data_IF_774882539988
#
_entry.id   IF_774882539988
#
_cell.length_a   1.000
_cell.length_b   1.000
_cell.length_c   1.000
_cell.angle_alpha   90.00
_cell.angle_beta   90.00
_cell.angle_gamma   90.00
#
_symmetry.space_group_name_H-M   'P 1'
#
loop_
_entity.id
_entity.type
_entity.pdbx_description
1 polymer ?
#
# COMPACT_ATOMS: atom_id res chain seq x y z
N UNK A 1 35.49 -31.65 8.77
CA UNK A 1 35.26 -30.08 9.19
C UNK A 1 34.24 -30.39 8.29
N UNK A 2 34.64 -29.89 7.02
CA UNK A 2 33.88 -29.66 5.85
C UNK A 2 32.45 -30.11 5.21
N UNK A 3 32.59 -31.44 5.44
CA UNK A 3 31.83 -32.67 5.20
C UNK A 3 30.25 -32.02 6.71
N UNK A 4 30.56 -31.91 7.54
CA UNK A 4 29.55 -31.87 8.64
C UNK A 4 28.93 -30.12 8.49
N UNK A 5 29.69 -29.29 7.99
CA UNK A 5 28.95 -27.76 7.40
C UNK A 5 28.30 -28.77 6.62
N UNK A 6 28.35 -28.89 5.43
CA UNK A 6 27.73 -29.44 4.44
C UNK A 6 26.29 -30.15 4.69
N UNK A 7 26.59 -30.82 5.25
CA UNK A 7 25.11 -31.79 6.14
C UNK A 7 24.58 -31.26 7.11
N UNK A 8 24.85 -30.27 7.93
CA UNK A 8 24.25 -28.87 8.53
C UNK A 8 23.24 -27.99 7.70
N UNK A 9 24.08 -27.62 6.42
CA UNK A 9 23.03 -26.86 5.63
C UNK A 9 22.13 -27.63 4.95
N UNK A 10 22.44 -28.87 4.81
CA UNK A 10 21.53 -30.23 3.72
C UNK A 10 20.04 -30.15 4.79
N UNK A 11 20.60 -29.94 6.17
CA UNK A 11 19.60 -30.42 7.42
C UNK A 11 18.56 -28.84 7.26
N UNK A 12 19.35 -27.77 7.27
CA UNK A 12 18.75 -26.49 7.42
C UNK A 12 17.91 -26.28 6.35
N UNK A 13 17.91 -26.83 5.15
CA UNK A 13 17.39 -26.86 4.00
C UNK A 13 16.27 -27.38 3.71
N UNK A 14 16.56 -28.70 4.47
CA UNK A 14 14.96 -29.45 4.64
C UNK A 14 14.55 -29.04 5.34
N UNK A 15 14.40 -28.61 6.68
CA UNK A 15 13.54 -27.76 7.54
C UNK A 15 13.02 -26.86 7.29
N UNK A 16 13.49 -26.05 6.20
CA UNK A 16 13.24 -24.98 5.52
C UNK A 16 11.90 -25.59 4.64
N UNK A 17 12.37 -26.28 3.71
CA UNK A 17 10.79 -27.30 2.42
C UNK A 17 10.21 -27.73 3.56
N UNK A 18 10.33 -28.23 4.51
CA UNK A 18 9.32 -29.26 5.40
C UNK A 18 7.93 -28.32 6.10
N UNK A 19 8.24 -26.71 6.01
CA UNK A 19 8.12 -25.62 6.33
C UNK A 19 6.99 -25.17 5.25
N UNK A 20 7.00 -25.07 4.17
CA UNK A 20 6.89 -24.82 3.08
C UNK A 20 5.98 -25.80 2.19
N UNK A 21 5.61 -26.61 3.04
CA UNK A 21 4.90 -27.88 2.61
C UNK A 21 3.88 -28.21 3.71
N UNK A 22 3.83 -27.06 4.71
CA UNK A 22 2.74 -27.68 5.38
C UNK A 22 1.26 -27.14 5.12
N UNK A 23 0.43 -28.04 4.65
CA UNK A 23 -0.64 -28.08 3.70
C UNK A 23 -1.72 -27.27 4.80
N UNK A 24 -2.20 -25.70 4.32
CA UNK A 24 -3.10 -25.04 5.34
C UNK A 24 -4.56 -26.21 5.36
N UNK A 25 -4.89 -26.35 6.42
CA UNK A 25 -5.97 -27.37 6.69
C UNK A 25 -7.42 -26.71 6.16
N UNK A 26 -8.06 -26.73 5.23
CA UNK A 26 -8.93 -25.95 4.92
C UNK A 26 -10.43 -26.58 5.81
N UNK A 27 -10.26 -26.34 7.44
CA UNK A 27 -10.83 -26.71 8.45
C UNK A 27 -11.37 -25.68 9.53
N UNK A 28 -12.13 -24.95 8.79
CA UNK A 28 -13.22 -23.96 9.96
C UNK A 28 -14.39 -23.60 9.04
N UNK A 29 -15.07 -24.04 8.56
CA UNK A 29 -16.25 -23.30 8.33
C UNK A 29 -16.62 -23.19 9.74
N UNK A 30 -17.02 -22.05 10.07
CA UNK A 30 -17.72 -21.66 11.80
C UNK A 30 -18.98 -21.45 10.90
N UNK A 31 -20.66 -22.83 10.97
CA UNK A 31 -21.34 -22.75 10.94
C UNK A 31 -22.37 -21.31 11.80
N UNK A 32 -22.63 -20.29 10.55
CA UNK A 32 -24.21 -19.76 10.93
C UNK A 32 -24.74 -19.70 10.09
N UNK A 33 -25.82 -20.30 9.96
CA UNK A 33 -27.09 -20.19 9.62
C UNK A 33 -27.69 -19.24 9.35
N UNK A 34 -28.21 -18.62 8.32
CA UNK A 34 -29.44 -17.59 8.51
C UNK A 34 -30.24 -18.18 7.73
N UNK A 35 -31.38 -19.03 8.33
CA UNK A 35 -32.39 -19.64 8.03
C UNK A 35 -33.35 -18.57 9.17
N UNK A 36 -34.47 -17.91 8.16
CA UNK A 36 -35.84 -16.66 8.96
C UNK A 36 -35.15 -15.42 8.91
N UNK A 37 -35.78 -14.55 8.10
CA UNK A 37 -36.64 -14.06 8.16
C UNK A 37 -36.76 -12.98 7.37
N UNK A 38 -37.65 -12.60 6.11
CA UNK A 38 -38.01 -11.83 5.43
C UNK A 38 -39.33 -11.76 5.76
N UNK A 39 -39.64 -10.79 6.80
CA UNK A 39 -41.00 -9.05 6.49
C UNK A 39 -40.37 -7.98 7.87
N UNK A 40 -40.35 -7.54 6.66
CA UNK A 40 -41.54 -6.22 7.55
C UNK A 40 -40.98 -4.96 6.94
N UNK A 41 -41.47 -4.54 5.52
CA UNK A 41 -41.76 -3.28 5.71
C UNK A 41 -42.87 -2.58 6.27
N UNK A 42 -42.53 -1.27 6.94
CA UNK A 42 -43.77 -0.37 7.70
C UNK A 42 -45.32 -0.48 7.52
N UNK A 43 -45.52 0.00 9.43
CA UNK A 43 -46.69 0.86 9.06
C UNK A 43 -46.72 1.14 10.93
N UNK A 44 -46.56 2.00 11.24
CA UNK A 44 -47.09 2.84 12.00
C UNK A 44 -46.90 1.96 13.40
N UNK A 45 -47.02 2.88 14.78
CA UNK A 45 -47.25 3.53 15.92
C UNK A 45 -46.84 4.76 16.95
N UNK A 46 -47.04 5.94 16.66
CA UNK A 46 -46.57 7.03 17.17
C UNK A 46 -46.97 6.99 18.43
N UNK A 47 -46.37 7.72 19.44
CA UNK A 47 -46.51 7.83 21.00
C UNK A 47 -46.03 7.47 21.84
N UNK A 48 -44.98 7.85 23.10
CA UNK A 48 -44.83 9.31 23.14
C UNK A 48 -43.29 9.41 23.99
N UNK A 49 -42.83 10.25 23.81
CA UNK A 49 -42.00 11.46 25.29
C UNK A 49 -40.50 10.08 25.91
N UNK A 50 -39.83 10.38 25.20
CA UNK A 50 -38.80 11.43 26.15
C UNK A 50 -37.72 11.56 25.18
N UNK A 51 -37.45 13.49 25.37
CA UNK A 51 -36.53 14.09 24.95
C UNK A 51 -35.27 14.26 25.48
N UNK A 52 -34.58 13.04 25.35
CA UNK A 52 -33.08 13.82 25.55
C UNK A 52 -31.97 12.44 24.87
N UNK A 53 -32.17 12.65 23.36
CA UNK A 53 -31.81 11.53 22.88
C UNK A 53 -30.70 12.26 21.17
N UNK A 54 -31.14 13.52 21.61
CA UNK A 54 -30.72 14.17 19.91
C UNK A 54 -29.60 14.43 19.91
N UNK A 55 -28.31 14.60 20.66
CA UNK A 55 -26.98 14.97 20.61
C UNK A 55 -26.27 13.97 20.43
N UNK A 56 -26.65 12.52 21.20
CA UNK A 56 -25.75 11.78 20.74
C UNK A 56 -25.97 11.15 19.50
N UNK A 57 -26.90 10.55 19.08
CA UNK A 57 -27.57 10.50 17.18
C UNK A 57 -26.60 11.59 16.25
N UNK A 58 -27.04 12.05 16.37
CA UNK A 58 -26.08 13.53 15.73
C UNK A 58 -24.42 13.65 15.82
N UNK A 59 -24.00 13.61 17.17
CA UNK A 59 -22.68 13.26 16.94
C UNK A 59 -21.74 12.28 16.02
N UNK A 60 -22.73 10.62 16.59
CA UNK A 60 -22.35 9.61 16.19
C UNK A 60 -22.15 9.71 14.32
N UNK A 61 -23.09 10.42 13.94
CA UNK A 61 -23.26 10.45 12.61
C UNK A 61 -21.94 11.38 11.84
N UNK A 62 -22.31 12.26 12.60
CA UNK A 62 -20.22 13.47 12.30
C UNK A 62 -19.61 12.30 12.22
N UNK A 63 -18.86 11.82 13.36
CA UNK A 63 -18.18 10.94 13.44
C UNK A 63 -17.75 9.97 12.37
N UNK A 64 -19.17 9.32 12.56
CA UNK A 64 -18.68 7.96 11.21
C UNK A 64 -18.84 8.59 9.89
N UNK A 65 -19.45 9.92 9.36
CA UNK A 65 -18.71 10.74 8.44
C UNK A 65 -17.20 11.18 8.31
N UNK A 66 -16.51 11.59 9.60
CA UNK A 66 -15.43 12.00 9.36
C UNK A 66 -13.99 10.70 9.25
N UNK A 67 -14.47 9.61 10.15
CA UNK A 67 -13.96 8.26 9.76
C UNK A 67 -13.99 8.05 8.21
N UNK A 68 -15.14 7.98 7.51
CA UNK A 68 -15.19 7.15 6.19
C UNK A 68 -14.67 8.60 5.26
N UNK A 69 -14.62 9.78 5.45
CA UNK A 69 -13.58 10.67 5.04
C UNK A 69 -11.85 10.23 4.97
N UNK A 70 -11.64 10.17 6.32
CA UNK A 70 -10.18 9.39 6.44
C UNK A 70 -9.64 8.27 5.78
N UNK A 71 -10.51 7.01 5.61
CA UNK A 71 -10.70 6.06 5.18
C UNK A 71 -10.48 6.17 3.48
N UNK A 72 -11.82 7.39 2.68
CA UNK A 72 -11.36 7.33 1.50
C UNK A 72 -10.08 8.21 1.02
N UNK A 73 -9.85 9.48 2.16
CA UNK A 73 -8.13 9.72 1.89
C UNK A 73 -7.10 8.66 2.03
N UNK A 74 -6.71 7.67 2.85
CA UNK A 74 -6.01 6.95 3.06
C UNK A 74 -6.32 6.12 1.80
N UNK A 75 -7.25 5.47 1.18
CA UNK A 75 -7.20 4.64 -0.05
C UNK A 75 -6.50 5.60 -1.03
N UNK A 76 -6.40 6.56 -0.95
CA UNK A 76 -6.05 7.61 -2.26
C UNK A 76 -4.04 7.17 -1.98
N UNK A 77 -3.95 7.61 -0.69
CA UNK A 77 -2.56 7.42 -0.48
C UNK A 77 -2.14 5.35 -0.73
N UNK A 78 -2.65 4.63 -0.28
CA UNK A 78 -2.41 3.47 -1.10
C UNK A 78 -2.01 3.24 -2.00
N UNK A 79 -3.17 3.95 -2.92
CA UNK A 79 -2.93 4.08 -4.70
C UNK A 79 -1.56 4.78 -5.14
N UNK A 80 -1.44 6.17 -4.06
CA UNK A 80 -0.34 6.78 -4.67
C UNK A 80 0.93 5.78 -4.54
N UNK A 81 1.41 5.13 -2.89
CA UNK A 81 2.31 3.74 -2.83
C UNK A 81 2.68 2.91 -3.93
N UNK A 82 1.41 2.56 -4.02
CA UNK A 82 1.80 1.48 -5.67
C UNK A 82 2.18 1.86 -6.37
N UNK A 83 1.51 3.11 -7.08
CA UNK A 83 2.42 3.84 -8.18
C UNK A 83 3.53 4.20 -7.84
N UNK A 84 4.06 4.67 -6.88
CA UNK A 84 5.38 5.11 -6.80
C UNK A 84 6.16 3.77 -6.43
N UNK A 85 5.75 2.55 -6.18
CA UNK A 85 6.61 1.64 -6.28
C UNK A 85 6.98 1.06 -7.83
N UNK A 86 5.56 1.17 -8.48
CA UNK A 86 5.92 0.67 -9.71
C UNK A 86 7.11 1.47 -10.51
N UNK A 87 7.05 2.46 -10.12
CA UNK A 87 7.76 4.25 -11.10
C UNK A 87 9.26 3.44 -10.64
N UNK A 88 9.63 3.61 -9.41
CA UNK A 88 10.90 3.03 -8.77
C UNK A 88 11.13 1.93 -9.69
N UNK A 89 10.69 1.06 -9.44
CA UNK A 89 11.10 -0.27 -10.63
C UNK A 89 11.41 -0.01 -12.00
N UNK A 90 10.39 1.05 -12.74
CA UNK A 90 10.91 1.74 -14.04
C UNK A 90 12.04 2.45 -14.18
N UNK A 91 11.87 3.14 -13.39
CA UNK A 91 13.18 4.44 -13.05
C UNK A 91 14.42 3.32 -13.44
N UNK A 92 14.32 2.16 -11.83
CA UNK A 92 15.39 1.24 -12.04
C UNK A 92 16.00 0.90 -13.01
N UNK A 93 14.96 0.13 -13.70
CA UNK A 93 15.31 -0.44 -14.92
C UNK A 93 15.68 0.71 -16.23
N UNK A 94 15.28 1.69 -16.44
CA UNK A 94 16.10 2.63 -17.26
C UNK A 94 17.33 2.90 -16.90
N UNK A 95 17.23 3.27 -15.91
CA UNK A 95 18.85 4.02 -15.29
C UNK A 95 19.98 2.73 -15.45
N UNK A 96 19.57 1.20 -15.70
CA UNK A 96 20.57 0.34 -15.63
C UNK A 96 21.13 0.32 -17.23
N UNK A 97 20.04 0.54 -17.53
CA UNK A 97 20.14 0.63 -19.17
C UNK A 97 20.61 2.02 -20.11
N UNK A 98 20.87 2.81 -19.71
CA UNK A 98 21.04 4.23 -19.65
C UNK A 98 22.55 4.30 -19.58
N UNK A 99 23.47 4.81 -20.56
CA UNK A 99 24.68 4.74 -20.13
C UNK A 99 25.20 6.80 -20.42
N UNK A 100 24.62 6.86 -18.58
CA UNK A 100 24.50 8.01 -18.27
C UNK A 100 26.20 8.53 -17.38
N UNK A 101 26.32 9.58 -17.86
CA UNK A 101 27.94 10.24 -16.66
C UNK A 101 27.40 9.85 -15.53
N UNK A 102 28.03 10.04 -14.51
CA UNK A 102 28.27 9.06 -13.65
C UNK A 102 27.91 9.93 -12.15
N UNK A 103 27.81 11.18 -12.66
CA UNK A 103 27.63 12.52 -11.86
C UNK A 103 25.76 12.59 -11.74
N UNK A 104 25.44 12.26 -13.07
CA UNK A 104 23.95 12.41 -13.50
C UNK A 104 23.10 11.26 -13.24
N UNK A 105 23.71 10.37 -13.27
CA UNK A 105 23.61 8.73 -12.95
C UNK A 105 23.46 8.27 -11.11
N UNK A 106 24.34 8.84 -10.57
CA UNK A 106 24.48 9.42 -8.80
C UNK A 106 23.17 10.08 -8.64
N UNK A 107 22.78 11.46 -9.54
CA UNK A 107 21.57 12.10 -8.76
C UNK A 107 20.13 11.34 -8.90
N UNK A 108 20.19 10.74 -10.18
CA UNK A 108 18.81 9.96 -10.04
C UNK A 108 18.91 9.12 -9.06
N UNK A 109 20.05 7.63 -8.62
CA UNK A 109 19.98 7.02 -7.07
C UNK A 109 19.84 7.63 -6.45
N UNK A 110 20.56 8.67 -5.86
CA UNK A 110 20.10 9.25 -4.80
C UNK A 110 18.30 9.31 -3.87
N UNK A 111 17.80 9.75 -5.65
CA UNK A 111 16.24 10.42 -5.39
C UNK A 111 15.68 8.93 -5.31
N UNK A 112 15.62 7.98 -5.85
CA UNK A 112 15.55 6.54 -5.87
C UNK A 112 15.68 6.10 -4.52
N UNK A 113 16.65 6.55 -3.99
CA UNK A 113 16.86 6.08 -2.47
C UNK A 113 16.47 7.18 -1.78
N UNK A 114 15.95 8.11 -1.38
CA UNK A 114 15.06 9.12 -1.06
C UNK A 114 13.93 8.49 -1.08
N UNK A 115 12.82 8.34 -2.26
CA UNK A 115 11.83 7.95 -2.78
C UNK A 115 11.47 6.47 -2.36
N UNK A 116 12.57 5.60 -2.15
CA UNK A 116 12.59 4.77 -1.54
C UNK A 116 12.37 4.29 -0.10
N UNK A 117 12.49 5.00 0.62
CA UNK A 117 12.49 5.27 1.98
C UNK A 117 11.10 5.60 2.77
N UNK A 118 10.23 6.13 1.71
CA UNK A 118 8.53 6.58 1.62
C UNK A 118 7.88 4.97 1.54
N UNK A 119 8.80 4.14 1.33
CA UNK A 119 7.87 2.92 1.23
C UNK A 119 8.01 1.55 2.43
N UNK A 120 9.38 2.27 3.14
CA UNK A 120 10.12 1.09 4.20
C UNK A 120 9.26 2.31 5.32
N UNK A 121 8.18 0.95 5.65
CA UNK A 121 7.55 1.30 6.92
C UNK A 121 6.57 2.65 6.85
N UNK A 122 5.62 2.43 5.64
CA UNK A 122 4.77 3.50 5.65
C UNK A 122 4.12 3.59 7.19
N UNK A 123 3.44 5.12 7.49
CA UNK A 123 2.50 5.19 8.39
C UNK A 123 0.97 4.77 7.95
N UNK A 124 0.57 3.87 9.22
CA UNK A 124 -0.79 3.32 9.02
C UNK A 124 -1.84 4.15 9.01
N UNK A 125 -3.02 3.78 8.90
CA UNK A 125 -4.19 4.91 9.30
C UNK A 125 -4.27 5.67 10.69
N UNK A 126 -3.78 5.07 11.64
CA UNK A 126 -4.82 5.15 12.46
C UNK A 126 -2.95 5.86 13.84
N UNK A 127 -2.07 6.23 12.57
CA UNK A 127 -0.59 7.22 12.88
C UNK A 127 -0.90 8.33 12.81
N UNK A 128 -1.88 8.68 11.67
CA UNK A 128 -2.23 10.08 11.27
C UNK A 128 -3.20 11.16 12.08
N UNK A 129 -2.56 12.55 12.67
CA UNK A 129 -3.83 13.30 13.09
C UNK A 129 -5.15 13.57 12.22
N UNK A 130 -5.75 12.93 12.04
CA UNK A 130 -6.97 12.56 11.07
C UNK A 130 -6.39 13.25 9.88
N UNK A 131 -7.49 13.72 9.00
CA UNK A 131 -7.49 13.78 7.48
C UNK A 131 -6.13 14.69 6.53
N UNK A 132 -5.81 15.64 7.30
CA UNK A 132 -4.65 16.64 6.96
C UNK A 132 -3.48 15.88 7.26
N UNK A 133 -2.77 15.26 8.36
CA UNK A 133 -2.34 14.49 7.70
C UNK A 133 -1.57 13.42 6.94
N UNK A 134 -3.06 12.93 6.35
CA UNK A 134 -3.00 12.05 5.22
C UNK A 134 -2.95 12.55 3.86
N UNK A 135 -3.59 14.14 3.88
CA UNK A 135 -3.38 14.48 2.63
C UNK A 135 -1.92 15.02 2.91
N UNK A 136 -1.42 15.57 3.33
CA UNK A 136 0.02 15.76 3.36
C UNK A 136 1.23 14.57 3.17
N UNK A 137 1.27 13.56 4.01
CA UNK A 137 1.63 12.35 3.10
C UNK A 137 1.14 11.89 1.89
N UNK A 138 0.36 12.56 1.16
CA UNK A 138 -0.17 11.98 -0.11
C UNK A 138 0.53 13.32 -0.69
N UNK A 139 0.72 14.50 -0.81
CA UNK A 139 1.01 15.40 -1.35
C UNK A 139 2.60 14.99 -1.75
N UNK A 140 3.12 14.84 -0.62
CA UNK A 140 4.27 14.33 -0.62
C UNK A 140 5.02 12.86 -1.26
N UNK A 141 4.05 12.04 -1.32
CA UNK A 141 4.22 11.04 -2.56
C UNK A 141 4.31 11.39 -4.13
N UNK A 142 2.76 12.37 -3.60
CA UNK A 142 2.42 12.87 -5.60
C UNK A 142 3.34 13.45 -6.14
N UNK A 143 4.19 14.17 -5.38
CA UNK A 143 5.37 15.04 -5.73
C UNK A 143 6.87 14.47 -6.05
N UNK A 144 6.91 13.21 -5.32
CA UNK A 144 8.08 12.45 -5.95
C UNK A 144 7.80 11.09 -6.59
N UNK A 145 6.39 10.80 -6.79
CA UNK A 145 6.01 10.70 -8.54
C UNK A 145 6.33 11.36 -9.78
N UNK A 146 6.07 12.82 -9.57
CA UNK A 146 6.35 13.41 -10.49
C UNK A 146 8.09 13.75 -10.68
N UNK A 147 8.35 13.60 -9.45
CA UNK A 147 10.09 13.82 -10.46
C UNK A 147 10.87 12.05 -10.34
N UNK A 148 9.75 11.27 -10.47
CA UNK A 148 10.46 9.65 -10.73
C UNK A 148 9.22 9.83 -12.57
N UNK A 149 8.48 10.53 -13.02
CA UNK A 149 8.25 10.85 -14.39
C UNK A 149 9.32 11.68 -14.62
N UNK A 150 10.01 12.81 -14.55
CA UNK A 150 10.46 13.57 -15.04
C UNK A 150 11.87 12.50 -15.56
N UNK A 151 12.81 11.81 -14.23
CA UNK A 151 13.46 10.65 -14.44
C UNK A 151 13.32 9.79 -15.77
N UNK A 152 11.66 9.07 -15.16
CA UNK A 152 12.06 7.94 -16.23
C UNK A 152 11.84 8.58 -17.81
N UNK A 153 11.46 9.80 -17.96
CA UNK A 153 11.18 10.40 -19.32
C UNK A 153 12.92 10.59 -20.00
N UNK A 154 13.86 11.66 -18.74
CA UNK A 154 15.35 11.67 -19.44
C UNK A 154 15.53 10.41 -19.70
N UNK A 155 16.08 9.22 -18.78
CA UNK A 155 16.42 7.76 -19.42
C UNK A 155 15.58 7.24 -20.43
N UNK A 156 14.48 7.61 -20.40
CA UNK A 156 14.18 6.73 -22.20
C UNK A 156 14.72 7.68 -23.27
N UNK A 157 15.04 8.92 -22.91
CA UNK A 157 15.01 9.38 -24.37
C UNK A 157 16.99 9.50 -24.31
N UNK A 158 17.60 8.67 -23.06
CA UNK A 158 19.38 8.77 -23.51
C UNK A 158 19.07 7.16 -23.63
N UNK A 159 18.32 6.18 -23.46
CA UNK A 159 18.08 4.39 -23.71
C UNK A 159 17.51 4.49 -24.86
N UNK A 160 16.61 5.33 -25.66
CA UNK A 160 16.31 5.08 -27.59
C UNK A 160 17.03 5.66 -28.15
N UNK A 161 17.89 6.31 -28.05
CA UNK A 161 18.99 7.04 -29.19
C UNK A 161 20.01 5.97 -29.49
N UNK A 162 19.74 4.31 -29.16
CA UNK A 162 20.60 3.33 -29.73
C UNK A 162 20.13 1.98 -30.63
N UNK A 163 18.98 2.23 -30.55
CA UNK A 163 18.20 1.31 -31.33
C UNK A 163 17.32 2.17 -32.74
N UNK A 164 18.56 3.13 -33.08
CA UNK A 164 17.92 4.18 -34.17
C UNK A 164 18.80 3.63 -35.55
N UNK A 165 19.84 2.70 -34.98
CA UNK A 165 20.70 2.17 -35.94
C UNK A 165 21.83 1.02 -36.09
N UNK A 166 21.05 0.12 -36.88
CA UNK A 166 21.94 -0.74 -37.95
C UNK A 166 20.27 -1.93 -38.53
#
# INVERSE_FOLDING_TARGET
MKKIILLLAIVVIAVLLAFMSLPEDPGRQSTVSPEQAGKQAEEDAQASADNNGGEQTTVKTMEDARLEALKAEYAKLERARRNLRQRLQNVAYYLREAELPEAEGGDIRDDLNSANRLLINPPLLGAFNGIDGVRDELKRLERTNQQLDAHEQTLREHGAGDDSGN
#
